data_IF_969994199763
#
_entry.id   IF_969994199763
#
_cell.length_a   1.000
_cell.length_b   1.000
_cell.length_c   1.000
_cell.angle_alpha   90.00
_cell.angle_beta   90.00
_cell.angle_gamma   90.00
#
_symmetry.space_group_name_H-M   'P 1'
#
loop_
_entity.id
_entity.type
_entity.pdbx_description
1 polymer ?
#
# COMPACT_ATOMS: atom_id res chain seq x y z
N UNK A 1 3.72 13.53 -7.29
CA UNK A 1 4.15 12.62 -6.69
C UNK A 1 3.40 11.07 -6.91
N UNK A 2 4.04 9.92 -7.66
CA UNK A 2 3.49 8.59 -8.02
C UNK A 2 3.95 8.05 -6.85
N UNK A 3 3.13 7.25 -6.15
CA UNK A 3 3.37 6.33 -5.29
C UNK A 3 4.10 4.90 -6.09
N UNK A 4 4.54 4.25 -4.87
CA UNK A 4 5.27 2.87 -5.67
C UNK A 4 4.46 2.02 -6.42
N UNK A 5 3.23 1.70 -6.07
CA UNK A 5 2.70 0.96 -6.93
C UNK A 5 1.91 1.54 -8.27
N UNK A 6 1.65 3.18 -8.01
CA UNK A 6 1.81 3.73 -9.41
C UNK A 6 2.79 3.57 -10.67
N UNK A 7 4.24 3.30 -9.89
CA UNK A 7 6.00 3.67 -10.62
C UNK A 7 5.37 1.91 -11.10
N UNK A 8 5.39 1.35 -10.36
CA UNK A 8 5.21 -0.63 -10.81
C UNK A 8 4.02 -0.63 -12.27
N UNK A 9 2.71 0.14 -12.05
CA UNK A 9 1.73 -0.17 -12.99
C UNK A 9 2.33 0.13 -14.38
N UNK A 10 3.38 1.69 -14.19
CA UNK A 10 3.60 2.40 -15.63
C UNK A 10 4.90 1.26 -15.93
N UNK A 11 5.77 1.19 -14.76
CA UNK A 11 7.20 -0.02 -15.22
C UNK A 11 6.56 -1.21 -16.23
N UNK A 12 5.32 -2.14 -15.66
CA UNK A 12 4.48 -2.83 -16.45
C UNK A 12 3.96 -2.88 -17.70
N UNK A 13 3.34 -1.73 -17.83
CA UNK A 13 2.89 -1.04 -19.19
C UNK A 13 3.93 -0.70 -20.29
N UNK A 14 5.38 -0.01 -19.64
CA UNK A 14 6.04 -0.13 -20.69
C UNK A 14 7.05 -0.90 -20.57
N UNK A 15 6.94 -2.51 -20.36
CA UNK A 15 7.44 -3.58 -20.46
C UNK A 15 9.16 -3.45 -20.00
N UNK A 16 8.87 -2.58 -18.22
CA UNK A 16 10.28 -2.46 -17.98
C UNK A 16 10.42 -3.08 -16.66
N UNK A 17 11.56 -3.30 -16.25
CA UNK A 17 12.12 -4.14 -15.10
C UNK A 17 11.11 -3.21 -13.97
N UNK A 18 10.84 -3.58 -12.78
CA UNK A 18 10.42 -3.27 -11.65
C UNK A 18 11.72 -2.34 -10.94
N UNK A 19 11.68 -1.34 -10.52
CA UNK A 19 12.77 -0.37 -9.90
C UNK A 19 13.09 -0.96 -8.52
N UNK A 20 13.88 -1.08 -8.07
CA UNK A 20 13.64 -1.48 -6.34
C UNK A 20 14.96 -0.83 -5.42
N UNK A 21 14.55 0.70 -5.17
CA UNK A 21 15.18 1.00 -4.59
C UNK A 21 16.18 0.73 -2.66
N UNK A 22 17.29 0.91 -3.15
CA UNK A 22 18.01 -0.04 -1.71
C UNK A 22 17.70 -1.16 -1.52
N UNK A 23 17.44 -1.54 -2.90
CA UNK A 23 16.45 -3.59 -2.90
C UNK A 23 15.46 -4.03 -2.71
N UNK A 24 14.45 -2.53 -2.46
CA UNK A 24 13.13 -2.75 -1.85
C UNK A 24 13.09 -2.52 -0.58
N UNK A 25 14.38 -2.94 -0.19
CA UNK A 25 14.18 -3.07 1.74
C UNK A 25 13.63 -2.11 2.95
N UNK A 26 12.40 -1.08 2.03
CA UNK A 26 11.62 0.16 2.88
C UNK A 26 10.60 -0.31 2.64
N UNK A 27 9.61 -0.05 4.03
CA UNK A 27 8.85 -0.80 4.72
C UNK A 27 7.37 0.24 4.93
N UNK A 28 6.43 -0.35 4.13
CA UNK A 28 5.42 0.72 4.08
C UNK A 28 4.14 -0.26 4.85
N UNK A 29 3.05 0.83 5.24
CA UNK A 29 2.07 0.28 5.61
C UNK A 29 1.16 0.66 4.68
N UNK A 30 0.52 -0.41 3.88
CA UNK A 30 -0.60 -0.18 2.45
C UNK A 30 -2.34 -0.53 3.14
N UNK A 31 -2.73 0.30 3.00
CA UNK A 31 -4.73 0.61 2.75
C UNK A 31 -4.90 0.83 1.60
N UNK A 32 -6.24 -0.08 1.80
CA UNK A 32 -6.93 0.01 0.18
C UNK A 32 -7.86 0.56 0.56
N UNK A 33 -8.28 1.84 -0.66
CA UNK A 33 -9.25 3.13 -0.62
C UNK A 33 -10.57 2.59 -0.34
N UNK A 34 -11.21 1.39 -0.36
CA UNK A 34 -12.55 0.65 0.27
C UNK A 34 -12.32 1.15 1.95
N UNK A 35 -11.47 0.65 2.22
CA UNK A 35 -11.42 0.50 3.66
C UNK A 35 -11.10 2.08 4.22
N UNK A 36 -10.48 3.28 3.52
CA UNK A 36 -10.62 4.20 4.12
C UNK A 36 -12.08 5.08 3.67
N UNK A 37 -12.70 5.06 2.95
CA UNK A 37 -13.80 5.17 2.27
C UNK A 37 -15.00 4.57 3.71
N UNK A 38 -14.89 3.33 4.16
CA UNK A 38 -15.60 2.98 5.13
C UNK A 38 -15.27 3.47 6.93
N UNK A 39 -13.92 4.11 6.85
CA UNK A 39 -13.43 4.59 8.00
C UNK A 39 -14.48 5.89 8.12
N UNK A 40 -14.38 6.63 6.91
CA UNK A 40 -14.81 7.55 6.81
C UNK A 40 -16.37 7.79 7.16
N UNK A 41 -17.21 7.11 6.60
CA UNK A 41 -18.29 6.97 6.68
C UNK A 41 -18.58 6.30 8.43
N UNK A 42 -18.40 5.68 8.67
CA UNK A 42 -17.91 5.61 10.39
C UNK A 42 -18.11 6.70 11.17
N UNK A 43 -16.64 7.46 10.75
CA UNK A 43 -16.88 8.77 11.56
C UNK A 43 -17.90 9.68 11.73
N UNK A 44 -18.63 9.60 10.50
CA UNK A 44 -19.99 10.67 10.41
C UNK A 44 -21.07 10.05 12.00
N UNK A 45 -20.79 8.48 12.33
CA UNK A 45 -21.91 8.31 12.97
C UNK A 45 -21.29 8.42 14.18
N UNK A 46 -20.12 8.81 14.66
CA UNK A 46 -20.04 9.00 15.74
C UNK A 46 -20.11 10.07 16.64
N UNK A 47 -20.43 10.65 17.76
CA UNK A 47 -20.49 12.08 18.28
C UNK A 47 -19.01 12.90 18.01
N UNK A 48 -19.43 14.42 18.29
CA UNK A 48 -18.98 15.14 18.01
C UNK A 48 -17.48 15.28 19.69
N UNK A 49 -18.32 15.16 20.73
CA UNK A 49 -17.64 15.27 21.73
C UNK A 49 -16.36 14.13 21.87
N UNK A 50 -16.70 13.01 20.85
CA UNK A 50 -15.08 11.89 20.63
C UNK A 50 -14.46 12.09 20.00
N UNK A 51 -14.60 12.86 18.98
CA UNK A 51 -13.75 13.23 17.80
C UNK A 51 -13.12 14.56 17.70
N UNK A 52 -13.58 15.57 18.14
CA UNK A 52 -13.36 16.98 18.43
C UNK A 52 -11.80 16.98 18.64
N UNK A 53 -10.71 17.64 17.71
CA UNK A 53 -9.66 17.88 17.81
C UNK A 53 -8.25 16.85 17.87
N UNK A 54 -9.03 15.14 17.42
CA UNK A 54 -8.94 13.74 17.30
C UNK A 54 -7.95 13.56 16.14
N UNK A 55 -6.75 13.29 16.00
CA UNK A 55 -5.54 12.87 14.91
C UNK A 55 -5.72 11.65 15.38
N UNK A 56 -6.45 10.91 14.11
CA UNK A 56 -6.30 9.35 13.82
C UNK A 56 -5.75 8.92 12.62
N UNK A 57 -5.11 7.82 12.73
CA UNK A 57 -4.32 7.12 11.99
C UNK A 57 -4.98 6.12 11.14
N UNK A 58 -5.59 6.09 9.55
CA UNK A 58 -6.36 4.76 8.86
C UNK A 58 -4.84 4.55 7.83
N UNK A 59 -4.74 3.20 8.63
CA UNK A 59 -3.57 2.10 7.59
C UNK A 59 -4.29 0.83 8.00
N UNK A 60 -3.84 -0.15 7.85
CA UNK A 60 -4.08 -1.60 7.49
C UNK A 60 -3.73 -2.17 9.22
N UNK A 61 -2.17 -1.63 10.14
CA UNK A 61 -1.86 -2.37 11.22
C UNK A 61 -0.89 -3.01 10.48
N UNK A 62 -0.54 -3.36 9.20
CA UNK A 62 0.25 -4.28 8.47
C UNK A 62 1.48 -3.72 7.41
N UNK A 63 2.38 -3.51 8.19
CA UNK A 63 4.00 -3.33 7.20
C UNK A 63 4.39 -4.16 6.57
N UNK A 64 4.43 -4.26 5.23
CA UNK A 64 5.65 -4.49 4.42
C UNK A 64 5.88 -3.76 3.85
N UNK A 65 7.09 -5.14 2.82
CA UNK A 65 8.77 -4.49 2.31
C UNK A 65 8.05 -3.64 0.80
N UNK A 66 8.81 -3.28 0.40
CA UNK A 66 8.84 -2.94 -1.08
C UNK A 66 8.37 -3.91 -2.52
N UNK A 67 9.88 -4.98 -1.13
CA UNK A 67 10.67 -6.32 -2.13
C UNK A 67 9.16 -6.98 -2.13
N UNK A 68 8.27 -7.57 -1.13
CA UNK A 68 7.30 -8.10 -0.91
C UNK A 68 5.98 -7.65 -1.64
N UNK A 69 5.95 -6.36 -1.74
CA UNK A 69 5.11 -5.97 -2.82
C UNK A 69 5.27 -6.19 -4.13
N UNK A 70 6.37 -6.19 -4.78
CA UNK A 70 7.02 -6.54 -6.07
C UNK A 70 6.59 -7.73 -6.16
N UNK A 71 7.02 -8.85 -5.42
CA UNK A 71 6.80 -9.85 -5.57
C UNK A 71 5.19 -10.42 -5.93
N UNK A 72 4.27 -9.76 -4.92
CA UNK A 72 2.78 -10.23 -4.73
C UNK A 72 2.28 -9.89 -6.48
N UNK A 73 3.14 -8.37 -7.13
CA UNK A 73 2.79 -7.81 -7.98
C UNK A 73 3.00 -9.06 -9.19
N UNK A 74 4.60 -9.77 -9.20
CA UNK A 74 5.25 -10.65 -10.20
C UNK A 74 4.03 -11.58 -9.92
N UNK A 75 3.37 -12.24 -8.70
CA UNK A 75 2.49 -13.78 -8.80
C UNK A 75 1.37 -12.91 -9.84
N UNK A 76 0.67 -11.41 -9.54
CA UNK A 76 -0.40 -11.39 -10.69
C UNK A 76 0.21 -11.42 -11.79
N UNK A 77 0.89 -10.59 -12.15
CA UNK A 77 0.81 -10.10 -13.68
C UNK A 77 2.04 -11.59 -14.07
N UNK A 78 2.50 -12.16 -14.17
CA UNK A 78 3.56 -12.88 -14.80
C UNK A 78 2.67 -14.20 -15.75
N UNK A 79 1.55 -14.52 -14.71
CA UNK A 79 0.70 -15.39 -15.23
C UNK A 79 0.26 -15.02 -16.63
N UNK A 80 -0.72 -13.40 -16.08
CA UNK A 80 -1.85 -13.11 -16.62
C UNK A 80 -1.02 -12.26 -18.29
N UNK A 81 0.33 -11.77 -18.07
CA UNK A 81 1.06 -11.07 -18.69
C UNK A 81 2.56 -11.46 -19.35
N UNK A 82 3.17 -12.73 -19.27
CA UNK A 82 4.38 -12.93 -19.15
C UNK A 82 5.25 -12.56 -20.20
N UNK A 83 4.85 -11.12 -21.23
CA UNK A 83 5.38 -10.79 -21.86
C UNK A 83 5.41 -9.33 -21.47
N UNK A 84 4.88 -8.90 -20.75
CA UNK A 84 4.89 -7.60 -20.19
C UNK A 84 5.86 -7.69 -18.24
N UNK A 85 6.10 -8.95 -18.22
CA UNK A 85 7.27 -8.83 -17.22
C UNK A 85 8.88 -9.26 -17.05
N UNK A 86 9.41 -8.19 -16.97
CA UNK A 86 10.81 -7.83 -17.47
C UNK A 86 11.55 -8.10 -16.07
N UNK A 87 11.00 -8.81 -15.17
CA UNK A 87 12.00 -8.40 -13.39
C UNK A 87 12.17 -7.49 -12.73
N UNK A 88 12.97 -7.56 -12.05
CA UNK A 88 13.54 -6.18 -11.19
C UNK A 88 15.05 -5.77 -11.61
N UNK A 89 15.18 -4.72 -11.03
CA UNK A 89 16.20 -3.59 -11.51
C UNK A 89 16.47 -3.04 -9.84
N UNK A 90 17.60 -3.47 -9.34
CA UNK A 90 18.15 -2.91 -8.20
C UNK A 90 19.39 -1.39 -8.23
N UNK A 91 18.06 -0.40 -7.61
CA UNK A 91 19.26 0.66 -7.86
C UNK A 91 19.59 0.65 -6.21
N UNK A 92 20.33 1.80 -5.95
CA UNK A 92 20.87 2.51 -4.61
C UNK A 92 19.46 3.24 -3.97
N UNK A 93 19.71 3.07 -2.71
CA UNK A 93 18.44 4.04 -1.83
C UNK A 93 18.58 5.36 -2.19
N UNK A 94 17.40 6.06 -2.02
CA UNK A 94 17.80 7.26 -1.99
C UNK A 94 17.69 8.14 -1.03
N UNK A 95 19.04 9.26 -0.64
CA UNK A 95 19.08 9.83 0.91
C UNK A 95 18.10 10.23 1.02
N UNK A 96 17.39 10.51 2.46
CA UNK A 96 16.46 11.04 3.24
C UNK A 96 15.32 10.53 3.13
N UNK A 97 15.19 9.16 2.20
CA UNK A 97 14.11 7.70 1.93
C UNK A 97 13.71 7.21 3.74
N UNK A 98 12.35 7.33 4.12
CA UNK A 98 12.45 6.77 4.99
C UNK A 98 12.09 5.56 4.81
N UNK A 99 13.06 4.37 6.34
CA UNK A 99 12.89 2.99 6.36
C UNK A 99 11.85 2.43 6.21
N UNK A 100 11.61 2.70 7.31
CA UNK A 100 10.26 2.11 8.07
C UNK A 100 9.19 3.65 8.21
N UNK A 101 7.98 2.66 7.74
CA UNK A 101 6.77 3.39 7.76
C UNK A 101 5.79 2.37 8.09
N UNK A 102 5.31 2.79 9.86
CA UNK A 102 4.13 2.48 9.97
C UNK A 102 3.25 2.96 11.11
N UNK A 103 1.84 2.55 11.33
CA UNK A 103 1.43 3.36 11.79
C UNK A 103 0.76 2.73 12.97
N UNK A 104 0.36 3.42 13.53
CA UNK A 104 -0.66 3.09 15.30
C UNK A 104 -1.94 2.91 14.62
N UNK A 105 -2.65 1.84 14.96
CA UNK A 105 -3.89 1.99 14.38
C UNK A 105 -5.07 1.85 15.48
N UNK A 106 -4.52 1.90 16.70
CA UNK A 106 -5.80 1.59 18.16
C UNK A 106 -6.27 2.58 18.21
N UNK A 107 -6.20 3.87 18.05
CA UNK A 107 -7.31 4.51 18.22
C UNK A 107 -8.08 4.81 17.10
N UNK A 108 -8.35 4.63 15.97
CA UNK A 108 -9.42 4.18 14.79
C UNK A 108 -10.18 2.97 15.09
N UNK A 109 -9.49 2.14 16.13
CA UNK A 109 -10.44 0.82 16.23
C UNK A 109 -10.99 1.06 17.78
N UNK A 110 -10.57 1.92 18.60
CA UNK A 110 -11.11 2.12 19.58
C UNK A 110 -12.53 3.47 18.99
N UNK A 111 -12.14 4.31 18.66
CA UNK A 111 -13.09 5.54 18.03
C UNK A 111 -14.25 5.32 17.03
N UNK A 112 -13.90 4.74 15.91
CA UNK A 112 -14.58 4.48 14.74
C UNK A 112 -14.84 2.98 14.64
N UNK A 113 -14.40 2.02 15.48
CA UNK A 113 -14.61 0.70 14.99
C UNK A 113 -13.44 -0.13 13.81
N UNK A 114 -12.58 0.65 13.36
CA UNK A 114 -11.85 0.65 11.81
C UNK A 114 -11.30 -0.59 11.93
N UNK A 115 -11.06 -1.72 11.10
CA UNK A 115 -10.03 -2.46 10.65
C UNK A 115 -10.26 -2.55 9.70
N UNK A 116 -9.18 -2.92 9.02
CA UNK A 116 -8.96 -2.73 7.71
C UNK A 116 -9.22 -4.34 6.96
N UNK A 117 -9.83 -4.47 5.72
CA UNK A 117 -11.10 -5.56 5.44
C UNK A 117 -10.12 -6.32 4.51
N UNK A 118 -9.44 -5.27 3.49
CA UNK A 118 -8.80 -5.91 2.36
C UNK A 118 -7.42 -5.86 2.64
N UNK A 119 -7.33 -7.54 1.71
CA UNK A 119 -5.90 -7.72 1.95
C UNK A 119 -4.86 -6.99 0.80
N UNK A 120 -3.58 -6.93 1.26
CA UNK A 120 -2.63 -6.30 0.29
C UNK A 120 -2.90 -7.12 -1.19
N UNK A 121 -3.05 -8.51 -1.12
CA UNK A 121 -2.81 -9.33 -1.93
C UNK A 121 -4.44 -8.91 -2.97
N UNK A 122 -5.62 -8.92 -1.90
CA UNK A 122 -6.52 -8.65 -3.04
C UNK A 122 -6.81 -6.90 -3.53
N UNK A 123 -5.96 -5.93 -2.99
CA UNK A 123 -5.82 -4.64 -3.74
C UNK A 123 -4.85 -4.82 -4.87
N UNK A 124 -3.76 -5.27 -4.67
CA UNK A 124 -2.82 -5.03 -6.10
C UNK A 124 -3.81 -6.25 -6.83
N UNK A 125 -4.30 -7.26 -6.88
CA UNK A 125 -4.86 -7.83 -7.74
C UNK A 125 -5.87 -7.16 -8.51
N UNK A 126 -6.79 -6.31 -7.77
CA UNK A 126 -7.37 -5.18 -8.54
C UNK A 126 -7.22 -4.14 -8.93
N UNK A 127 -5.57 -3.73 -8.61
CA UNK A 127 -5.24 -2.70 -9.28
C UNK A 127 -4.27 -3.28 -11.09
N UNK A 128 -3.75 -4.58 -10.75
CA UNK A 128 -3.11 -4.90 -11.81
C UNK A 128 -3.56 -6.00 -12.55
N UNK A 129 -5.05 -5.90 -12.27
CA UNK A 129 -6.00 -6.82 -13.48
C UNK A 129 -5.38 -6.03 -14.98
N UNK A 130 -5.10 -6.88 -15.92
CA UNK A 130 -4.36 -6.42 -17.24
C UNK A 130 -4.93 -6.64 -18.43
#
# INVERSE_FOLDING_TARGET
YSGVLSRFLHFIQEQQPLVLQGGGSAVRDFVHVSDLARALASAVDVSEEKLLGQAVNLASGRSVSIREVAQEVEKIVRPQAPARWKGYAEVPARTGDVRVSHADVNRARELLGFEAQTSLAQGLAQLFTL
#
